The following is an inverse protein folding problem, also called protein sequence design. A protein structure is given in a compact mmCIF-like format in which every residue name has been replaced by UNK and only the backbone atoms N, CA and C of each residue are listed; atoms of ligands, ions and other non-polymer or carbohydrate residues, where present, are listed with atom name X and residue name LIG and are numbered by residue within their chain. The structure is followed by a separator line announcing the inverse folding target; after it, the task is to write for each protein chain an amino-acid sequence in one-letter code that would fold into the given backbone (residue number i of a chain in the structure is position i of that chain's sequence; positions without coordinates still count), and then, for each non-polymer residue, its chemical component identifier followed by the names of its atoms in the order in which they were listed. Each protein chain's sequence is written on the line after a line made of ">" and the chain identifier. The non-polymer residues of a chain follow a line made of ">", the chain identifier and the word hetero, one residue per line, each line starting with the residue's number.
data_IF_175943606138
#
_entry.id   IF_175943606138
#
_cell.length_a   1.000
_cell.length_b   1.000
_cell.length_c   1.000
_cell.angle_alpha   90.00
_cell.angle_beta   90.00
_cell.angle_gamma   90.00
#
_symmetry.space_group_name_H-M   'P 1'
#
loop_
_entity.id
_entity.type
_entity.pdbx_description
1 polymer ?
#
# COMPACT_ATOMS: atom_id res chain seq x y z
N UNK A 1 -32.81 -10.59 15.60
CA UNK A 1 -33.90 -9.98 14.26
C UNK A 1 -32.82 -9.54 13.74
N UNK A 2 -32.94 -10.34 12.03
CA UNK A 2 -32.54 -10.17 10.89
C UNK A 2 -32.94 -8.35 10.58
N UNK A 3 -31.19 -7.89 10.42
CA UNK A 3 -31.96 -6.25 10.06
C UNK A 3 -31.82 -5.90 8.79
N UNK A 4 -32.91 -5.27 8.69
CA UNK A 4 -33.37 -4.35 7.28
C UNK A 4 -32.42 -4.67 6.17
N UNK A 5 -32.77 -4.92 5.06
CA UNK A 5 -31.80 -4.82 3.94
C UNK A 5 -32.22 -2.99 3.56
N UNK A 6 -31.38 -2.42 4.24
CA UNK A 6 -31.76 -0.83 3.61
C UNK A 6 -31.02 -0.87 2.16
N UNK A 7 -30.29 -1.23 1.67
CA UNK A 7 -29.56 -1.28 0.53
C UNK A 7 -30.44 -1.96 -1.06
N UNK A 8 -31.22 -2.48 -0.09
CA UNK A 8 -31.97 -3.18 -1.67
C UNK A 8 -33.35 -1.96 -1.68
N UNK A 9 -33.68 -1.52 -0.42
CA UNK A 9 -34.74 -0.82 -0.49
C UNK A 9 -34.12 0.52 -1.28
N UNK A 10 -32.92 1.27 -0.97
CA UNK A 10 -33.03 2.34 -1.57
C UNK A 10 -32.53 2.25 -3.09
N UNK A 11 -32.19 0.73 -3.54
CA UNK A 11 -31.74 0.77 -4.92
C UNK A 11 -33.45 0.37 -5.51
N UNK A 12 -34.56 -0.19 -5.16
CA UNK A 12 -36.05 0.09 -5.63
C UNK A 12 -36.28 0.88 -5.32
N UNK A 13 -36.16 2.19 -4.58
CA UNK A 13 -36.67 3.42 -4.70
C UNK A 13 -35.95 4.31 -5.74
N UNK A 14 -34.83 4.39 -5.87
CA UNK A 14 -33.58 5.05 -7.01
C UNK A 14 -34.40 4.59 -8.41
N UNK A 15 -34.87 3.27 -8.25
CA UNK A 15 -34.76 3.05 -9.81
C UNK A 15 -36.23 3.04 -10.36
N UNK A 16 -37.25 3.02 -8.96
CA UNK A 16 -38.60 3.31 -9.73
C UNK A 16 -39.57 1.87 -9.73
N UNK A 17 -38.17 0.42 -9.28
CA UNK A 17 -39.15 -0.79 -9.36
C UNK A 17 -40.03 -0.94 -8.20
N UNK A 18 -40.75 -1.61 -8.31
CA UNK A 18 -41.40 -2.27 -7.19
C UNK A 18 -40.88 -3.66 -7.22
N UNK A 19 -41.71 -4.13 -5.50
CA UNK A 19 -41.20 -5.51 -4.83
C UNK A 19 -41.75 -6.54 -6.12
N UNK A 20 -43.37 -6.02 -6.24
CA UNK A 20 -43.76 -7.10 -7.21
C UNK A 20 -43.20 -7.14 -8.46
N UNK A 21 -42.76 -6.34 -9.14
CA UNK A 21 -41.69 -5.83 -10.27
C UNK A 21 -40.53 -6.96 -10.07
N UNK A 22 -40.08 -6.94 -9.63
CA UNK A 22 -38.72 -7.76 -8.68
C UNK A 22 -38.48 -9.03 -9.07
N UNK A 23 -40.02 -9.47 -7.90
CA UNK A 23 -40.55 -10.84 -8.05
C UNK A 23 -40.59 -11.67 -9.18
N UNK A 24 -41.36 -10.92 -10.42
CA UNK A 24 -41.81 -11.07 -11.46
C UNK A 24 -40.05 -11.75 -12.32
N UNK A 25 -39.33 -10.67 -12.39
CA UNK A 25 -37.89 -10.76 -12.64
C UNK A 25 -37.17 -11.74 -12.43
N UNK A 26 -37.16 -11.83 -10.79
CA UNK A 26 -36.47 -13.40 -10.01
C UNK A 26 -37.21 -14.66 -10.13
N UNK A 27 -38.84 -14.61 -10.77
CA UNK A 27 -39.54 -15.71 -10.84
C UNK A 27 -39.91 -16.44 -9.71
N UNK A 28 -40.17 -15.43 -8.22
CA UNK A 28 -40.57 -15.74 -7.24
C UNK A 28 -41.82 -14.72 -6.64
N UNK A 29 -42.38 -15.16 -5.50
CA UNK A 29 -43.64 -14.65 -4.92
C UNK A 29 -43.44 -13.81 -4.50
N UNK A 30 -43.89 -12.36 -4.70
CA UNK A 30 -43.45 -11.17 -3.87
C UNK A 30 -43.28 -11.04 -2.57
N UNK A 31 -43.98 -12.19 -1.66
CA UNK A 31 -43.84 -12.03 -0.34
C UNK A 31 -42.33 -12.99 0.30
N UNK A 32 -41.73 -13.10 -1.16
CA UNK A 32 -40.15 -13.33 -0.67
C UNK A 32 -39.39 -12.29 -1.04
N UNK A 33 -39.83 -11.12 -2.19
CA UNK A 33 -39.11 -10.13 -2.21
C UNK A 33 -39.17 -9.31 -0.54
N UNK A 34 -40.23 -9.20 -0.45
CA UNK A 34 -40.79 -8.55 1.09
C UNK A 34 -39.83 -9.48 2.58
N UNK A 35 -39.62 -10.38 2.60
CA UNK A 35 -38.44 -11.41 3.25
C UNK A 35 -36.94 -10.73 3.17
N UNK A 36 -36.99 -10.47 1.80
CA UNK A 36 -35.60 -10.36 1.45
C UNK A 36 -35.02 -8.37 1.75
N UNK A 37 -36.06 -7.63 1.76
CA UNK A 37 -36.42 -6.43 2.09
C UNK A 37 -35.67 -6.86 4.02
N UNK A 38 -36.53 -7.72 4.34
CA UNK A 38 -36.81 -7.74 6.18
C UNK A 38 -35.44 -8.59 6.19
N UNK A 39 -34.31 -8.53 5.25
CA UNK A 39 -32.89 -8.38 5.46
C UNK A 39 -32.64 -9.96 5.41
N UNK A 40 -33.60 -10.78 4.62
CA UNK A 40 -33.44 -12.60 4.19
C UNK A 40 -32.37 -12.27 3.12
N UNK A 41 -31.44 -13.41 3.13
CA UNK A 41 -30.24 -13.21 2.20
C UNK A 41 -31.18 -14.26 1.13
N UNK A 42 -31.36 -13.81 -0.22
CA UNK A 42 -31.76 -14.59 -1.16
C UNK A 42 -30.91 -16.01 -1.75
N UNK A 43 -31.33 -17.21 -2.61
CA UNK A 43 -30.59 -18.09 -2.83
C UNK A 43 -29.79 -17.46 -4.54
N UNK A 44 -28.37 -17.87 -4.00
CA UNK A 44 -27.74 -17.02 -5.61
C UNK A 44 -28.30 -16.67 -7.20
N UNK A 45 -28.94 -17.72 -7.37
CA UNK A 45 -29.57 -17.57 -8.58
C UNK A 45 -30.49 -16.18 -8.81
N UNK A 46 -31.13 -16.40 -7.67
CA UNK A 46 -31.97 -14.30 -6.88
C UNK A 46 -31.14 -13.38 -6.89
N UNK A 47 -30.30 -13.59 -6.47
CA UNK A 47 -29.17 -12.27 -5.91
C UNK A 47 -28.87 -12.17 -7.44
N UNK A 48 -28.31 -12.72 -7.88
CA UNK A 48 -27.13 -12.36 -9.23
C UNK A 48 -28.47 -11.86 -10.31
N UNK A 49 -29.67 -12.41 -10.74
CA UNK A 49 -31.41 -12.21 -11.56
C UNK A 49 -31.50 -10.43 -10.72
N UNK A 50 -31.84 -10.62 -9.42
CA UNK A 50 -31.91 -9.29 -8.88
C UNK A 50 -31.25 -7.97 -9.21
N UNK A 51 -29.62 -8.67 -9.20
CA UNK A 51 -28.45 -7.65 -8.81
C UNK A 51 -28.04 -6.99 -10.63
N UNK A 52 -29.02 -7.49 -11.77
CA UNK A 52 -28.56 -7.66 -12.71
C UNK A 52 -29.59 -6.68 -13.49
N UNK A 53 -30.97 -7.14 -12.61
CA UNK A 53 -32.43 -5.86 -13.36
C UNK A 53 -32.15 -4.85 -12.37
N UNK A 54 -31.50 -4.67 -11.27
CA UNK A 54 -31.18 -3.46 -10.84
C UNK A 54 -30.14 -2.81 -11.21
N UNK A 55 -29.18 -3.21 -11.47
CA UNK A 55 -27.89 -2.81 -12.63
C UNK A 55 -26.46 -2.24 -11.19
N UNK A 56 -26.84 -3.60 -10.04
CA UNK A 56 -25.82 -3.00 -9.00
C UNK A 56 -25.02 -4.02 -8.65
N UNK A 57 -23.79 -3.92 -8.24
CA UNK A 57 -23.38 -5.56 -8.32
C UNK A 57 -24.05 -6.00 -6.99
N UNK A 58 -23.99 -7.29 -6.93
CA UNK A 58 -24.94 -8.40 -6.00
C UNK A 58 -24.24 -8.44 -4.74
N UNK A 59 -22.76 -7.98 -4.19
CA UNK A 59 -22.68 -7.60 -2.96
C UNK A 59 -22.52 -6.43 -2.31
N UNK A 60 -22.74 -5.86 -3.36
CA UNK A 60 -23.78 -4.35 -2.52
C UNK A 60 -25.11 -4.56 -2.09
N UNK A 61 -25.64 -5.34 -3.07
CA UNK A 61 -27.28 -5.72 -2.00
C UNK A 61 -26.95 -6.49 -0.82
N UNK A 62 -26.47 -7.71 -1.02
CA UNK A 62 -26.11 -8.41 0.06
C UNK A 62 -25.02 -9.07 0.17
N UNK A 63 -24.16 -8.03 0.92
CA UNK A 63 -22.62 -8.70 1.23
C UNK A 63 -22.68 -9.46 2.24
N UNK A 64 -21.52 -10.38 1.55
CA UNK A 64 -21.23 -11.68 1.94
C UNK A 64 -20.61 -11.07 3.33
N UNK A 65 -20.87 -11.68 4.53
CA UNK A 65 -20.11 -11.28 5.71
C UNK A 65 -18.89 -11.87 5.50
N UNK A 66 -18.24 -11.75 6.31
CA UNK A 66 -17.12 -11.80 6.38
C UNK A 66 -16.79 -13.57 6.87
N UNK A 67 -15.92 -14.44 6.45
CA UNK A 67 -15.84 -16.07 7.55
C UNK A 67 -16.18 -15.75 8.60
N UNK A 68 -16.95 -16.32 9.58
CA UNK A 68 -16.70 -16.95 10.82
C UNK A 68 -15.75 -16.34 11.55
N UNK A 69 -15.60 -15.19 12.55
CA UNK A 69 -14.66 -15.22 13.09
C UNK A 69 -14.09 -13.76 12.99
N UNK A 70 -14.24 -12.64 11.36
CA UNK A 70 -13.67 -11.75 11.29
C UNK A 70 -14.37 -10.40 11.79
N UNK A 71 -14.43 -10.16 13.09
CA UNK A 71 -15.10 -8.82 13.62
C UNK A 71 -14.91 -7.52 11.62
N UNK A 72 -15.71 -6.94 11.33
CA UNK A 72 -15.68 -5.97 10.73
C UNK A 72 -14.52 -4.95 10.79
N UNK A 73 -14.09 -4.79 12.29
CA UNK A 73 -13.16 -3.91 12.69
C UNK A 73 -11.98 -4.82 12.99
N UNK A 74 -11.91 -6.03 12.53
CA UNK A 74 -10.62 -6.61 12.89
C UNK A 74 -9.45 -6.62 11.98
N UNK A 75 -9.77 -6.43 10.63
CA UNK A 75 -9.30 -6.01 9.37
C UNK A 75 -8.03 -4.74 9.85
N UNK A 76 -8.71 -3.12 10.13
CA UNK A 76 -8.13 -2.47 10.41
C UNK A 76 -7.55 -2.00 11.77
N UNK A 77 -8.30 -2.21 12.96
CA UNK A 77 -8.12 -1.75 14.10
C UNK A 77 -6.91 -2.62 14.52
N UNK A 78 -6.37 -4.26 14.06
CA UNK A 78 -5.43 -4.45 14.89
C UNK A 78 -3.99 -4.48 14.32
N UNK A 79 -4.18 -3.90 12.76
CA UNK A 79 -2.70 -3.50 11.96
C UNK A 79 -2.48 -2.09 12.19
N UNK A 80 -3.07 -1.09 12.37
CA UNK A 80 -2.80 0.35 11.98
C UNK A 80 -2.73 0.62 13.35
N UNK A 81 -1.20 0.89 14.19
CA UNK A 81 -0.81 1.23 15.29
C UNK A 81 -1.05 3.03 15.18
N UNK A 82 -0.87 3.49 13.95
CA UNK A 82 -0.74 4.88 13.96
C UNK A 82 -0.89 5.73 12.64
N UNK A 83 -1.41 7.06 12.79
CA UNK A 83 -1.43 7.86 11.58
C UNK A 83 -0.93 8.85 11.73
N UNK A 84 0.20 9.83 10.93
CA UNK A 84 0.88 10.44 10.69
C UNK A 84 0.64 11.80 9.13
N UNK A 85 0.55 12.96 9.78
CA UNK A 85 0.09 14.03 8.23
C UNK A 85 1.00 13.98 7.01
N UNK A 86 2.40 13.86 7.41
CA UNK A 86 3.38 13.47 6.72
C UNK A 86 4.68 12.70 7.46
N UNK A 87 5.62 12.67 6.72
CA UNK A 87 6.99 11.77 7.26
C UNK A 87 7.86 12.83 8.41
N UNK A 88 7.74 14.01 8.23
CA UNK A 88 8.28 14.54 9.04
C UNK A 88 7.81 14.84 10.61
N UNK A 89 6.45 14.96 10.28
CA UNK A 89 5.45 14.71 11.48
C UNK A 89 5.71 13.09 12.87
N UNK A 90 6.09 11.93 11.80
CA UNK A 90 6.51 11.15 12.71
C UNK A 90 7.94 11.43 13.59
N UNK A 91 7.62 11.00 14.47
CA UNK A 91 9.16 10.96 15.92
C UNK A 91 10.63 10.44 15.52
N UNK A 92 11.71 11.20 15.67
CA UNK A 92 12.76 10.79 15.01
C UNK A 92 13.17 9.50 15.61
N UNK A 93 13.16 9.89 17.00
CA UNK A 93 13.18 8.48 17.84
C UNK A 93 12.29 7.13 17.54
N UNK A 94 11.44 7.47 16.60
CA UNK A 94 10.53 6.17 16.64
C UNK A 94 11.68 5.66 15.28
N UNK A 95 11.87 6.39 14.25
CA UNK A 95 12.90 5.82 12.82
C UNK A 95 13.87 5.32 13.40
N UNK A 96 14.66 5.74 14.56
CA UNK A 96 15.99 5.45 14.63
C UNK A 96 15.71 3.89 16.08
N UNK A 97 14.70 3.87 16.94
CA UNK A 97 14.36 2.59 17.49
C UNK A 97 13.83 1.68 16.25
N UNK A 98 13.04 2.16 15.64
CA UNK A 98 12.69 0.44 14.29
C UNK A 98 13.35 0.16 13.64
N UNK A 99 14.50 1.26 13.21
CA UNK A 99 15.81 0.47 12.80
C UNK A 99 16.69 -0.23 13.58
N UNK A 100 16.91 0.44 15.28
CA UNK A 100 17.67 -0.14 15.69
C UNK A 100 17.92 -1.82 16.21
N UNK A 101 16.16 -1.37 16.35
CA UNK A 101 15.60 -2.92 17.09
C UNK A 101 15.20 -4.33 16.22
N UNK A 102 15.11 -3.74 15.25
CA UNK A 102 15.27 -4.85 13.51
C UNK A 102 15.93 -5.99 13.73
N UNK A 103 15.44 -7.31 13.47
CA UNK A 103 16.02 -8.68 13.94
C UNK A 103 16.51 -9.36 12.50
N UNK A 104 15.51 -9.35 11.71
CA UNK A 104 15.41 -9.90 10.84
C UNK A 104 15.25 -9.33 9.29
N UNK A 105 14.62 -8.15 9.13
CA UNK A 105 14.44 -7.63 7.96
C UNK A 105 14.58 -6.25 7.85
N UNK A 106 15.16 -5.18 6.97
CA UNK A 106 14.46 -4.02 6.76
C UNK A 106 14.72 -3.90 5.47
N UNK A 107 13.28 -3.22 5.08
CA UNK A 107 13.30 -3.11 3.67
C UNK A 107 12.81 -1.71 3.61
N UNK A 108 13.28 -0.80 2.51
CA UNK A 108 13.05 0.34 1.93
C UNK A 108 12.55 0.46 0.34
N UNK A 109 11.32 1.28 0.23
CA UNK A 109 11.21 1.21 -1.32
C UNK A 109 10.92 2.67 -1.50
N UNK A 110 11.42 3.60 -2.04
CA UNK A 110 11.12 4.86 -2.23
C UNK A 110 11.92 5.37 -4.19
N UNK A 111 11.08 6.51 -4.25
CA UNK A 111 11.89 7.19 -5.22
C UNK A 111 13.61 7.71 -5.50
N UNK A 112 13.11 8.60 -3.98
CA UNK A 112 14.34 8.84 -2.96
C UNK A 112 14.57 8.77 -1.66
N UNK A 113 15.67 8.12 -1.73
CA UNK A 113 16.11 8.26 -0.41
C UNK A 113 16.70 9.55 0.54
N UNK A 114 16.50 10.29 0.03
CA UNK A 114 17.26 11.72 0.40
C UNK A 114 16.70 11.80 1.86
N UNK A 115 15.00 11.85 2.28
CA UNK A 115 15.11 11.71 3.86
C UNK A 115 15.29 10.75 4.54
N UNK A 116 15.05 9.49 4.36
CA UNK A 116 16.07 8.69 5.11
C UNK A 116 17.72 9.08 5.55
N UNK A 117 18.33 9.61 4.84
CA UNK A 117 19.71 9.85 5.02
C UNK A 117 19.72 11.25 5.63
N UNK A 118 19.00 12.57 5.38
CA UNK A 118 19.18 13.90 5.83
C UNK A 118 18.57 13.47 7.35
N UNK A 119 17.68 12.49 7.83
CA UNK A 119 16.82 12.78 8.82
C UNK A 119 17.33 12.07 9.86
N UNK A 120 19.09 11.21 8.77
CA UNK A 120 19.82 10.50 10.44
C UNK A 120 21.13 10.86 9.36
N UNK A 121 21.97 11.11 9.77
CA UNK A 121 23.29 11.40 9.16
C UNK A 121 24.18 9.97 9.27
N UNK A 122 23.72 8.95 10.24
CA UNK A 122 24.27 7.84 10.48
C UNK A 122 23.47 6.31 9.86
N UNK A 123 22.58 6.61 9.01
CA UNK A 123 21.29 5.90 8.71
C UNK A 123 22.57 5.03 7.87
N UNK A 124 23.09 5.53 6.75
CA UNK A 124 24.61 4.17 6.98
C UNK A 124 24.97 3.32 7.12
N UNK A 125 25.33 3.81 8.28
CA UNK A 125 26.22 3.42 9.55
C UNK A 125 25.20 2.16 10.18
N UNK A 126 24.54 2.57 10.70
CA UNK A 126 23.17 1.86 11.21
C UNK A 126 22.40 0.69 10.19
N UNK A 127 22.78 0.74 9.02
CA UNK A 127 22.13 -0.29 8.33
C UNK A 127 23.10 -1.62 7.98
N UNK A 128 24.80 -1.17 8.07
CA UNK A 128 25.38 -1.86 7.65
C UNK A 128 26.10 -2.55 9.26
N UNK A 129 25.66 -1.58 10.02
CA UNK A 129 25.70 -2.20 11.65
C UNK A 129 24.55 -4.00 11.60
N UNK A 130 23.47 -3.12 11.16
CA UNK A 130 21.86 -3.96 11.07
C UNK A 130 22.41 -5.30 9.96
N UNK A 131 22.89 -5.14 8.85
CA UNK A 131 23.34 -6.05 7.94
C UNK A 131 24.41 -7.06 8.64
N UNK A 132 25.58 -6.56 9.75
CA UNK A 132 26.69 -7.29 10.06
C UNK A 132 26.23 -8.11 11.01
N UNK A 133 25.06 -7.86 11.66
CA UNK A 133 24.19 -8.74 12.81
C UNK A 133 22.95 -9.41 11.85
N UNK A 134 23.39 -9.96 10.32
CA UNK A 134 22.93 -10.98 10.08
C UNK A 134 21.37 -10.67 9.50
N UNK A 135 20.86 -9.33 9.91
CA UNK A 135 19.50 -8.61 9.21
C UNK A 135 19.63 -8.74 7.92
N UNK A 136 18.87 -9.26 6.99
CA UNK A 136 18.12 -8.38 5.37
C UNK A 136 18.30 -7.51 5.42
N UNK A 137 19.05 -6.40 5.12
CA UNK A 137 18.71 -5.22 4.80
C UNK A 137 18.59 -4.81 3.08
N UNK A 138 17.70 -4.48 2.55
CA UNK A 138 17.38 -4.67 0.83
C UNK A 138 16.67 -2.85 0.66
N UNK A 139 17.31 -2.28 -0.17
CA UNK A 139 16.81 -0.97 -0.32
C UNK A 139 16.89 -0.50 -1.88
N UNK A 140 15.90 -0.33 -2.22
CA UNK A 140 14.94 -0.22 -3.49
C UNK A 140 14.89 1.01 -3.87
N UNK A 141 15.68 1.83 -4.69
CA UNK A 141 15.47 3.37 -5.22
C UNK A 141 15.15 3.47 -6.52
N UNK A 142 14.12 4.33 -7.04
CA UNK A 142 13.99 4.78 -8.97
C UNK A 142 15.12 4.97 -9.35
N UNK A 143 14.96 4.59 -10.46
CA UNK A 143 16.38 4.67 -11.29
C UNK A 143 16.34 5.77 -12.27
N UNK A 144 17.40 6.65 -11.62
CA UNK A 144 17.49 7.96 -12.01
C UNK A 144 17.59 8.34 -13.48
N UNK A 145 17.47 7.32 -14.30
CA UNK A 145 17.49 6.76 -15.83
C UNK A 145 16.26 6.36 -16.52
N UNK A 146 15.22 5.91 -15.47
CA UNK A 146 13.96 5.53 -15.09
C UNK A 146 12.84 6.00 -16.00
N UNK A 147 12.11 5.86 -16.65
CA UNK A 147 10.58 6.32 -17.16
C UNK A 147 9.75 6.77 -15.90
N UNK A 148 9.53 5.52 -14.82
CA UNK A 148 8.89 6.32 -13.61
C UNK A 148 9.24 7.21 -13.09
N UNK A 149 10.55 7.53 -12.82
CA UNK A 149 11.11 8.89 -11.96
C UNK A 149 11.11 10.20 -12.88
N UNK A 150 11.05 9.95 -14.49
CA UNK A 150 10.98 11.58 -15.52
C UNK A 150 9.62 11.27 -15.05
N UNK A 151 8.34 10.74 -15.13
CA UNK A 151 6.84 10.78 -15.26
C UNK A 151 6.66 11.49 -13.59
N UNK A 152 7.13 11.02 -12.03
CA UNK A 152 6.76 11.10 -10.74
C UNK A 152 7.51 12.82 -10.58
N UNK A 153 8.51 13.17 -11.41
CA UNK A 153 8.99 14.27 -11.39
C UNK A 153 8.39 15.40 -11.89
N UNK A 154 7.85 15.29 -13.16
CA UNK A 154 6.92 15.90 -13.65
C UNK A 154 5.34 16.17 -12.46
N UNK A 155 4.93 15.08 -12.42
CA UNK A 155 3.57 14.92 -11.18
C UNK A 155 3.97 15.94 -10.01
N UNK A 156 5.43 16.32 -9.98
CA UNK A 156 5.61 16.60 -8.72
C UNK A 156 5.50 18.14 -9.05
N UNK A 157 6.21 18.59 -10.28
CA UNK A 157 6.43 19.89 -10.98
C UNK A 157 8.28 20.15 -10.69
N UNK A 158 9.01 19.33 -10.60
CA UNK A 158 10.02 19.18 -10.61
C UNK A 158 11.20 18.72 -11.57
N UNK A 159 10.72 18.32 -12.69
CA UNK A 159 11.15 17.74 -13.36
C UNK A 159 12.18 16.71 -13.09
N UNK A 160 13.36 16.88 -14.04
CA UNK A 160 14.83 16.04 -13.73
C UNK A 160 15.18 16.58 -12.29
N UNK A 161 15.04 17.18 -11.71
CA UNK A 161 15.42 17.76 -10.07
C UNK A 161 15.41 16.20 -9.26
N UNK A 162 13.98 15.24 -9.82
CA UNK A 162 13.95 14.36 -8.66
C UNK A 162 15.05 13.00 -9.35
N UNK A 163 15.33 12.96 -9.78
CA UNK A 163 16.97 12.17 -11.14
C UNK A 163 18.12 12.83 -10.06
N UNK A 164 18.03 14.05 -9.93
CA UNK A 164 19.57 14.64 -9.67
C UNK A 164 19.28 14.18 -7.98
N UNK A 165 18.05 14.46 -7.31
CA UNK A 165 17.72 14.29 -5.50
C UNK A 165 18.00 12.50 -5.47
N UNK A 166 17.45 11.41 -6.48
CA UNK A 166 18.26 10.43 -6.54
C UNK A 166 19.89 10.27 -6.89
N UNK A 167 20.33 10.34 -7.54
CA UNK A 167 21.89 10.44 -7.71
C UNK A 167 22.53 11.24 -6.37
N UNK A 168 22.19 11.97 -5.88
CA UNK A 168 22.58 13.04 -5.16
C UNK A 168 22.19 11.78 -3.78
N UNK A 169 21.42 11.22 -3.57
CA UNK A 169 21.01 10.62 -2.62
C UNK A 169 22.08 8.80 -2.23
N UNK A 170 22.02 8.31 -3.48
CA UNK A 170 23.09 7.24 -3.74
C UNK A 170 24.39 7.11 -2.84
N UNK A 171 25.01 8.87 -3.01
CA UNK A 171 26.29 8.96 -2.53
C UNK A 171 26.12 8.41 -1.22
N UNK A 172 25.21 9.01 -0.34
CA UNK A 172 25.17 8.75 0.90
C UNK A 172 25.04 7.08 1.15
N UNK A 173 24.55 6.12 0.35
CA UNK A 173 24.65 4.54 0.24
C UNK A 173 25.53 4.10 -0.09
N UNK A 174 26.72 4.70 -0.95
CA UNK A 174 27.58 3.73 -1.82
C UNK A 174 28.26 2.78 -1.28
N UNK A 175 28.74 2.50 0.26
CA UNK A 175 29.05 1.59 1.05
C UNK A 175 28.43 0.25 1.15
N UNK A 176 27.18 0.77 1.02
CA UNK A 176 26.51 -0.71 1.80
C UNK A 176 26.34 -1.75 1.02
N UNK A 177 26.47 -1.53 -0.54
CA UNK A 177 26.39 -3.29 -0.89
C UNK A 177 27.84 -3.83 -0.21
N UNK A 178 29.07 -3.10 0.05
CA UNK A 178 30.19 -3.97 0.44
C UNK A 178 30.03 -4.36 1.59
N UNK A 179 28.86 -3.94 2.40
CA UNK A 179 28.73 -4.24 3.81
C UNK A 179 27.75 -5.08 4.16
N UNK A 180 27.67 -5.68 2.89
CA UNK A 180 26.38 -7.07 2.61
C UNK A 180 24.96 -6.47 2.98
N UNK A 181 24.66 -5.19 2.47
CA UNK A 181 23.05 -4.96 2.19
C UNK A 181 22.76 -4.82 0.52
N UNK A 182 21.79 -5.14 0.32
CA UNK A 182 20.94 -5.40 -1.24
C UNK A 182 20.41 -3.98 -1.29
N UNK A 183 21.10 -3.18 -2.06
CA UNK A 183 20.51 -2.25 -2.68
C UNK A 183 20.43 -2.08 -4.74
N UNK A 184 19.42 -2.03 -4.58
CA UNK A 184 18.42 -2.13 -6.23
C UNK A 184 17.90 -0.68 -6.94
N UNK A 185 18.00 -0.56 -7.80
CA UNK A 185 16.87 0.62 -8.91
C UNK A 185 15.75 -0.12 -9.87
N UNK A 186 15.02 0.47 -9.79
CA UNK A 186 13.63 0.25 -10.24
C UNK A 186 13.26 1.28 -10.99
N UNK A 187 12.60 0.99 -11.88
CA UNK A 187 11.95 1.56 -12.53
C UNK A 187 10.26 1.32 -12.86
N UNK A 188 9.61 1.27 -12.00
CA UNK A 188 8.23 0.95 -11.53
C UNK A 188 7.04 2.04 -11.01
N UNK A 189 6.23 2.44 -11.95
CA UNK A 189 5.54 3.75 -10.88
C UNK A 189 4.73 3.23 -9.18
N UNK A 190 5.34 4.26 -8.45
CA UNK A 190 4.70 3.76 -7.03
C UNK A 190 3.87 4.65 -6.28
N UNK A 191 2.91 3.66 -5.81
CA UNK A 191 1.74 4.81 -5.24
C UNK A 191 2.02 4.90 -3.63
N UNK A 192 3.19 4.41 -3.08
CA UNK A 192 3.46 4.88 -1.74
C UNK A 192 5.17 4.81 -1.51
N UNK A 193 5.30 5.21 -0.80
CA UNK A 193 6.84 4.76 -0.31
C UNK A 193 6.59 4.32 1.28
N UNK A 194 7.69 2.88 0.63
CA UNK A 194 7.66 1.99 1.99
C UNK A 194 8.89 1.71 2.37
N UNK A 195 8.54 1.20 4.08
CA UNK A 195 10.02 1.01 5.08
C UNK A 195 9.53 0.50 6.20
N UNK A 196 9.81 -1.12 5.81
CA UNK A 196 9.73 -2.13 6.75
C UNK A 196 10.34 -2.43 7.20
N UNK A 197 10.12 -2.73 9.05
CA UNK A 197 11.38 -3.22 10.01
C UNK A 197 10.69 -4.30 10.49
N UNK A 198 10.88 -5.44 10.26
CA UNK A 198 10.30 -7.04 10.99
C UNK A 198 8.63 -6.92 10.73
N UNK A 199 8.08 -6.53 11.25
CA UNK A 199 6.64 -6.63 11.50
C UNK A 199 6.08 -5.35 11.81
N UNK A 200 6.83 -4.21 11.47
CA UNK A 200 6.51 -3.10 11.10
C UNK A 200 6.68 -2.24 9.85
N UNK A 201 5.62 -1.71 9.63
CA UNK A 201 5.50 -1.13 7.96
C UNK A 201 5.55 0.43 8.05
N UNK A 202 5.65 1.26 7.74
CA UNK A 202 5.56 2.65 7.84
C UNK A 202 5.20 2.89 6.37
N UNK A 203 4.17 3.24 5.94
CA UNK A 203 3.32 3.60 4.34
C UNK A 203 2.91 4.93 4.25
N UNK A 204 3.62 5.64 3.56
CA UNK A 204 3.95 6.77 2.88
C UNK A 204 3.20 6.91 1.68
N UNK A 205 2.02 7.62 1.62
CA UNK A 205 0.81 7.06 0.24
C UNK A 205 1.71 8.13 -0.96
N UNK A 206 1.40 7.66 -2.09
CA UNK A 206 1.91 9.30 -2.62
C UNK A 206 0.44 9.69 -3.66
N UNK A 207 0.27 11.07 -3.43
CA UNK A 207 -0.76 11.62 -3.89
C UNK A 207 -0.33 12.78 -5.08
N UNK A 208 -1.23 12.45 -6.22
CA UNK A 208 -0.68 13.08 -7.68
C UNK A 208 -0.71 14.31 -7.37
N UNK A 209 0.55 15.07 -7.89
CA UNK A 209 0.86 16.57 -7.98
C UNK A 209 1.51 16.99 -6.41
N UNK A 210 1.81 16.21 -5.57
CA UNK A 210 2.53 16.07 -4.07
C UNK A 210 3.61 15.46 -3.88
N UNK A 211 4.34 16.22 -3.60
CA UNK A 211 6.00 15.40 -3.14
C UNK A 211 5.56 14.39 -1.99
N UNK A 212 6.14 13.66 -1.82
CA UNK A 212 5.78 12.53 -0.79
C UNK A 212 6.25 12.98 0.53
N UNK A 213 6.80 13.81 0.63
CA UNK A 213 7.14 14.54 2.13
C UNK A 213 5.71 15.14 3.02
N UNK A 214 4.77 15.79 1.80
CA UNK A 214 3.76 16.25 2.15
C UNK A 214 2.32 15.46 2.76
N UNK A 215 2.60 14.24 2.04
CA UNK A 215 1.69 13.16 1.83
C UNK A 215 1.69 12.50 3.19
N UNK A 216 0.40 11.75 3.71
CA UNK A 216 -0.11 10.99 4.80
C UNK A 216 0.77 9.96 4.99
N UNK A 217 1.32 9.58 6.34
CA UNK A 217 2.17 7.97 6.55
C UNK A 217 1.27 7.15 7.85
N UNK A 218 0.80 5.91 7.18
CA UNK A 218 0.27 5.15 8.13
C UNK A 218 1.22 4.03 9.07
N UNK A 219 1.32 4.01 9.76
CA UNK A 219 2.54 2.83 10.29
C UNK A 219 1.20 1.85 10.76
N UNK A 220 1.65 0.66 10.14
CA UNK A 220 1.13 -0.77 10.11
C UNK A 220 1.99 -1.76 10.94
N UNK A 221 1.36 -2.45 11.86
CA UNK A 221 2.11 -4.11 12.23
C UNK A 221 1.72 -5.07 11.99
N UNK A 222 1.93 -5.89 11.47
CA UNK A 222 1.87 -7.26 11.22
C UNK A 222 0.60 -8.08 12.70
N UNK A 223 -0.69 -8.42 12.12
CA UNK A 223 -1.29 -8.72 12.58
C UNK A 223 -2.11 -10.56 12.72
N UNK A 224 -2.45 -10.52 11.27
CA UNK A 224 -2.69 -11.80 10.73
C UNK A 224 -2.08 -11.81 9.37
N UNK A 225 -1.94 -12.83 8.75
CA UNK A 225 -1.46 -13.43 7.38
C UNK A 225 -1.52 -12.90 6.09
N UNK A 226 -3.04 -12.28 6.40
CA UNK A 226 -3.69 -11.50 4.91
C UNK A 226 -4.86 -10.15 4.86
N UNK A 227 -3.26 -9.15 6.13
CA UNK A 227 -4.01 -7.63 6.40
C UNK A 227 -3.31 -6.86 5.07
N UNK A 228 -3.28 -5.27 5.19
CA UNK A 228 -2.74 -4.38 4.44
C UNK A 228 -1.25 -4.57 5.38
N UNK A 229 -0.55 -5.19 5.68
CA UNK A 229 0.74 -4.94 6.39
C UNK A 229 1.10 -5.82 4.89
N UNK A 230 0.30 -7.27 4.89
CA UNK A 230 1.01 -8.19 3.83
C UNK A 230 0.70 -7.66 1.98
N UNK A 231 -0.66 -7.13 2.04
CA UNK A 231 -0.67 -6.56 0.75
C UNK A 231 0.84 -5.80 0.67
N UNK A 232 1.35 -4.73 1.21
CA UNK A 232 2.34 -3.84 1.06
C UNK A 232 3.35 -4.65 0.94
N UNK A 233 3.39 -5.50 1.65
CA UNK A 233 4.90 -6.54 1.73
C UNK A 233 5.14 -7.23 0.04
N UNK A 234 3.76 -7.47 -0.16
CA UNK A 234 3.98 -8.53 -1.75
C UNK A 234 4.03 -7.02 -2.64
N UNK A 235 3.82 -6.10 -2.61
CA UNK A 235 4.05 -4.55 -3.15
C UNK A 235 5.57 -4.78 -3.41
N UNK A 236 6.04 -4.43 -2.10
CA UNK A 236 7.77 -4.53 -2.25
C UNK A 236 7.96 -5.54 -2.99
N UNK A 237 7.73 -7.02 -2.52
CA UNK A 237 8.54 -8.15 -3.10
C UNK A 237 8.41 -7.96 -4.82
N UNK A 238 7.01 -7.62 -5.31
CA UNK A 238 7.03 -7.95 -6.77
C UNK A 238 7.93 -6.30 -7.45
N UNK A 239 8.30 -5.29 -6.84
CA UNK A 239 8.79 -4.49 -7.23
C UNK A 239 10.30 -5.01 -7.49
N UNK A 240 10.57 -5.22 -5.96
CA UNK A 240 11.95 -5.93 -5.68
C UNK A 240 12.52 -7.02 -6.62
N UNK A 241 11.94 -7.49 -7.35
CA UNK A 241 12.30 -8.89 -7.99
C UNK A 241 12.65 -8.41 -9.89
N UNK A 242 11.92 -7.21 -9.94
CA UNK A 242 12.01 -6.43 -11.42
C UNK A 242 12.94 -5.23 -10.84
N UNK A 243 13.40 -5.43 -9.76
CA UNK A 243 14.28 -4.09 -9.85
C UNK A 243 15.78 -4.43 -10.51
N UNK A 244 16.72 -3.82 -10.71
CA UNK A 244 18.21 -4.05 -11.25
C UNK A 244 19.03 -3.74 -10.01
N UNK A 245 19.98 -4.82 -9.85
CA UNK A 245 21.34 -4.38 -8.87
C UNK A 245 22.01 -3.49 -8.99
N UNK A 246 22.40 -2.54 -7.93
CA UNK A 246 23.14 -1.45 -8.43
C UNK A 246 24.18 -1.29 -7.66
N UNK A 247 24.97 -0.44 -8.20
CA UNK A 247 26.47 -0.45 -7.47
C UNK A 247 27.37 0.58 -7.97
N UNK A 248 28.16 1.21 -6.83
CA UNK A 248 28.82 2.73 -7.32
C UNK A 248 29.13 2.74 -8.22
N UNK A 249 29.79 1.85 -9.42
CA UNK A 249 31.01 2.18 -10.07
C UNK A 249 30.18 2.40 -11.54
N UNK A 250 28.69 2.07 -11.40
CA UNK A 250 27.76 2.01 -12.42
C UNK A 250 27.76 3.59 -13.21
N UNK A 251 27.44 4.41 -12.10
CA UNK A 251 27.45 6.11 -12.32
C UNK A 251 28.54 6.95 -12.98
N UNK A 252 29.93 6.30 -12.82
CA UNK A 252 31.32 6.60 -13.35
C UNK A 252 31.39 6.88 -14.60
N UNK A 253 31.00 5.49 -15.22
CA UNK A 253 31.47 5.64 -16.42
C UNK A 253 30.97 6.25 -17.92
N UNK A 254 29.70 6.85 -17.56
CA UNK A 254 28.68 7.91 -18.34
C UNK A 254 29.22 9.70 -18.38
N UNK A 255 30.22 9.88 -17.77
CA UNK A 255 30.62 11.33 -17.91
C UNK A 255 31.80 11.50 -18.96
N UNK A 256 31.88 10.58 -19.26
CA UNK A 256 33.13 11.26 -20.52
C UNK A 256 32.86 10.27 -21.74
N UNK A 257 31.91 10.72 -22.62
CA UNK A 257 31.53 10.19 -23.81
C UNK A 257 31.12 11.03 -24.58
#
# INVERSE_FOLDING_TARGET
>A
MTPVNERLHSVLAQRGVSPESLAEVCDVDPKTVGRWLGGRVPHRRHRFRAAQHLRVEETFLWPTPPPHGSRPDAGLGTELVGTYQNRASVPRDMWLQLLAEAQEQICVLVFSGTFFAQSNPHVAKMLSERAAAGVRVRLCFGDPRGRAVAVRGREEGIGDTLAAKIRASLTYYRLLPEAGCDVRLHDTTLYASLFRYDDNLLVNAHVWGQPASANPLLHLKRADATGWFDNYAQSFEAVWAGARPWTPDQEGTAAHG
#
